data_IF_143605855898
#
_entry.id   IF_143605855898
#
_cell.length_a   1.000
_cell.length_b   1.000
_cell.length_c   1.000
_cell.angle_alpha   90.00
_cell.angle_beta   90.00
_cell.angle_gamma   90.00
#
_symmetry.space_group_name_H-M   'P 1'
#
loop_
_entity.id
_entity.type
_entity.pdbx_description
1 polymer ?
#
# COMPACT_ATOMS: atom_id res chain seq x y z
N UNK A 1 -16.01 -9.68 -16.01
CA UNK A 1 -16.03 -10.54 -15.37
C UNK A 1 -17.13 -11.16 -15.55
N UNK A 2 -17.10 -12.54 -15.50
CA UNK A 2 -17.97 -13.28 -15.37
C UNK A 2 -19.20 -13.00 -14.31
N UNK A 3 -20.45 -13.17 -14.08
CA UNK A 3 -21.81 -12.73 -13.83
C UNK A 3 -22.01 -13.71 -12.77
N UNK A 4 -21.49 -14.78 -12.95
CA UNK A 4 -21.34 -15.98 -11.57
C UNK A 4 -20.24 -16.05 -10.43
N UNK A 5 -19.05 -15.53 -10.62
CA UNK A 5 -17.54 -15.08 -10.33
C UNK A 5 -18.37 -14.18 -9.61
N UNK A 6 -18.78 -13.06 -10.45
CA UNK A 6 -19.02 -11.57 -9.48
C UNK A 6 -19.98 -11.95 -8.38
N UNK A 7 -21.31 -12.55 -8.23
CA UNK A 7 -21.77 -13.15 -7.40
C UNK A 7 -21.52 -13.33 -6.27
N UNK A 8 -20.73 -14.68 -6.49
CA UNK A 8 -19.92 -15.19 -5.58
C UNK A 8 -18.90 -14.49 -4.50
N UNK A 9 -18.35 -13.75 -5.67
CA UNK A 9 -17.35 -12.64 -4.84
C UNK A 9 -18.30 -11.50 -3.65
N UNK A 10 -19.38 -11.16 -3.93
CA UNK A 10 -20.48 -10.02 -3.56
C UNK A 10 -21.22 -10.57 -2.28
N UNK A 11 -21.68 -11.96 -2.86
CA UNK A 11 -21.67 -13.14 -1.46
C UNK A 11 -20.80 -13.22 -0.39
N UNK A 12 -19.76 -13.26 -0.74
CA UNK A 12 -18.79 -13.48 0.30
C UNK A 12 -17.71 -12.18 0.38
N UNK A 13 -18.53 -10.82 -0.08
CA UNK A 13 -17.14 -9.84 0.24
C UNK A 13 -16.72 -9.68 1.96
N UNK A 14 -18.04 -9.80 2.50
CA UNK A 14 -17.14 -9.30 4.24
C UNK A 14 -16.66 -10.76 4.81
N UNK A 15 -16.87 -11.62 4.34
CA UNK A 15 -15.74 -12.98 4.80
C UNK A 15 -14.51 -12.66 4.23
N UNK A 16 -14.02 -12.36 3.04
CA UNK A 16 -12.57 -11.71 2.55
C UNK A 16 -12.17 -10.78 2.84
N UNK A 17 -13.21 -9.78 2.85
CA UNK A 17 -12.51 -8.85 3.56
C UNK A 17 -12.08 -8.86 4.74
N UNK A 18 -13.17 -9.56 6.26
CA UNK A 18 -12.20 -9.79 7.38
C UNK A 18 -11.44 -10.49 7.66
N UNK A 19 -10.63 -12.01 6.09
CA UNK A 19 -9.79 -12.93 6.31
C UNK A 19 -8.85 -12.11 5.46
N UNK A 20 -8.90 -11.28 4.20
CA UNK A 20 -8.04 -10.76 4.31
C UNK A 20 -6.95 -9.72 4.97
N UNK A 21 -8.05 -8.69 5.58
CA UNK A 21 -7.44 -7.88 6.59
C UNK A 21 -6.59 -8.33 7.80
N UNK A 22 -7.37 -9.87 8.12
CA UNK A 22 -6.36 -10.24 8.94
C UNK A 22 -5.35 -10.99 8.56
N UNK A 23 -5.21 -11.68 6.91
CA UNK A 23 -3.69 -12.19 6.57
C UNK A 23 -2.91 -11.17 6.28
N UNK A 24 -3.54 -9.66 6.25
CA UNK A 24 -2.54 -8.78 6.20
C UNK A 24 -1.68 -8.27 7.64
N UNK A 25 -2.59 -8.46 8.68
CA UNK A 25 -2.34 -7.93 9.95
C UNK A 25 -0.84 -9.27 10.48
N UNK A 26 -1.06 -10.01 9.69
CA UNK A 26 -0.32 -11.16 10.23
C UNK A 26 0.90 -10.64 9.44
N UNK A 27 1.08 -10.02 8.75
CA UNK A 27 2.24 -9.73 8.01
C UNK A 27 3.29 -8.76 8.86
N UNK A 28 2.73 -8.01 10.36
CA UNK A 28 3.07 -7.35 11.02
C UNK A 28 3.80 -8.10 12.23
N UNK A 29 4.82 -7.66 12.70
CA UNK A 29 5.21 -8.23 13.62
C UNK A 29 4.15 -8.27 14.98
N UNK A 30 4.60 -9.48 15.84
CA UNK A 30 3.52 -10.27 16.65
C UNK A 30 3.45 -9.08 17.70
N UNK A 31 4.13 -8.20 17.88
CA UNK A 31 4.01 -7.02 19.14
C UNK A 31 2.74 -6.18 18.71
N UNK A 32 3.28 -6.01 17.46
CA UNK A 32 2.18 -4.77 16.64
C UNK A 32 0.60 -5.42 16.35
N UNK A 33 0.57 -6.68 16.28
CA UNK A 33 -0.77 -7.42 14.90
C UNK A 33 -1.85 -7.11 15.80
N UNK A 34 -2.17 -7.65 17.40
CA UNK A 34 -2.55 -7.87 18.58
C UNK A 34 -3.42 -6.23 18.72
N UNK A 35 -3.06 -5.51 18.78
CA UNK A 35 -3.59 -4.18 18.38
C UNK A 35 -4.16 -3.38 17.32
N UNK A 36 -3.82 -3.71 16.34
CA UNK A 36 -4.21 -3.63 15.24
C UNK A 36 -5.39 -4.51 14.67
N UNK A 37 -5.55 -5.31 15.46
CA UNK A 37 -6.81 -6.56 15.04
C UNK A 37 -7.75 -5.98 16.38
N UNK A 38 -7.74 -4.90 17.79
CA UNK A 38 -8.62 -5.41 18.38
C UNK A 38 -8.57 -3.80 19.02
N UNK A 39 -8.16 -3.10 18.46
CA UNK A 39 -8.65 -1.22 18.44
C UNK A 39 -9.28 -0.95 17.18
N UNK A 40 -10.66 -0.72 17.32
CA UNK A 40 -11.20 -0.03 16.86
C UNK A 40 -11.73 1.40 16.49
N UNK A 41 -11.25 2.09 17.45
CA UNK A 41 -11.22 3.73 17.45
C UNK A 41 -10.22 3.99 16.70
N UNK A 42 -10.51 4.86 15.34
CA UNK A 42 -9.54 5.11 14.11
C UNK A 42 -8.53 6.38 14.71
N UNK A 43 -8.65 6.63 15.65
CA UNK A 43 -7.52 7.89 16.08
C UNK A 43 -6.19 7.21 16.79
N UNK A 44 -6.83 6.04 17.72
CA UNK A 44 -6.06 4.99 18.88
C UNK A 44 -5.01 4.04 17.47
N UNK A 45 -6.23 3.37 16.39
CA UNK A 45 -5.88 2.78 15.18
C UNK A 45 -5.81 3.11 13.80
N UNK A 46 -5.11 4.36 13.39
CA UNK A 46 -5.44 5.02 12.15
C UNK A 46 -4.60 4.26 11.03
N UNK A 47 -3.76 2.87 11.14
CA UNK A 47 -3.33 2.07 10.37
C UNK A 47 -4.53 1.16 10.01
N UNK A 48 -4.88 0.41 11.27
CA UNK A 48 -6.18 -0.62 10.78
C UNK A 48 -6.87 0.08 10.07
N UNK A 49 -7.51 1.34 10.32
CA UNK A 49 -8.48 2.24 9.76
C UNK A 49 -8.21 2.38 7.86
N UNK A 50 -7.15 2.51 7.82
CA UNK A 50 -6.41 3.06 6.27
C UNK A 50 -6.56 1.49 5.91
N UNK A 51 -6.34 0.32 6.75
CA UNK A 51 -6.15 -0.78 5.74
C UNK A 51 -7.54 -1.42 5.67
N UNK A 52 -8.43 -1.57 6.77
CA UNK A 52 -10.09 -1.75 6.41
C UNK A 52 -10.90 -0.99 4.96
N UNK A 53 -10.65 0.47 5.01
CA UNK A 53 -11.40 1.45 3.99
C UNK A 53 -10.72 1.03 2.78
N UNK A 54 -9.49 1.07 3.04
CA UNK A 54 -8.20 0.72 1.37
C UNK A 54 -8.89 -0.66 1.05
N UNK A 55 -8.57 -1.62 1.46
CA UNK A 55 -8.89 -2.91 1.14
C UNK A 55 -10.59 -3.36 0.60
N UNK A 56 -11.51 -2.77 1.23
CA UNK A 56 -12.94 -2.35 0.78
C UNK A 56 -13.08 -1.92 -0.31
N UNK A 57 -12.33 -0.67 -0.80
CA UNK A 57 -12.36 0.17 -2.04
C UNK A 57 -11.75 -0.89 -3.17
N UNK A 58 -10.71 -1.58 -2.73
CA UNK A 58 -9.76 -2.48 -3.66
C UNK A 58 -10.50 -3.40 -4.08
N UNK A 59 -11.28 -4.61 -3.06
CA UNK A 59 -12.29 -5.69 -3.65
C UNK A 59 -13.42 -5.04 -4.47
N UNK A 60 -13.88 -4.12 -4.26
CA UNK A 60 -15.31 -3.28 -4.85
C UNK A 60 -14.58 -2.88 -6.80
N UNK A 61 -13.28 -2.04 -6.48
CA UNK A 61 -13.11 -1.84 -7.78
C UNK A 61 -12.99 -2.96 -8.34
N UNK A 62 -12.35 -4.22 -7.83
CA UNK A 62 -12.10 -5.03 -9.02
C UNK A 62 -13.14 -5.76 -9.30
N UNK A 63 -14.38 -6.55 -8.48
CA UNK A 63 -15.37 -7.01 -8.69
C UNK A 63 -16.58 -6.02 -9.85
N UNK A 64 -16.61 -4.86 -9.81
CA UNK A 64 -16.96 -4.09 -10.48
C UNK A 64 -16.60 -4.04 -11.39
N UNK A 65 -15.22 -4.34 -11.96
CA UNK A 65 -14.21 -4.10 -12.96
C UNK A 65 -13.84 -3.08 -13.03
N UNK A 66 -13.60 -1.83 -12.37
CA UNK A 66 -13.29 -0.11 -13.16
C UNK A 66 -12.22 -0.42 -13.14
N UNK A 67 -11.73 1.24 -13.41
CA UNK A 67 -9.99 0.99 -13.71
C UNK A 67 -9.75 1.25 -12.28
N UNK A 68 -8.41 0.70 -11.86
CA UNK A 68 -7.61 0.60 -11.04
C UNK A 68 -6.71 1.63 -10.83
N UNK A 69 -6.35 2.58 -11.75
CA UNK A 69 -5.54 3.29 -11.66
C UNK A 69 -6.30 4.85 -11.13
N UNK A 70 -7.64 4.28 -11.96
CA UNK A 70 -8.35 5.92 -11.46
C UNK A 70 -9.32 5.78 -9.85
N UNK A 71 -9.07 4.54 -9.63
CA UNK A 71 -9.52 4.09 -8.24
C UNK A 71 -7.97 4.35 -7.05
N UNK A 72 -6.78 5.21 -7.59
CA UNK A 72 -5.55 4.52 -7.13
C UNK A 72 -5.71 5.48 -5.60
N UNK A 73 -6.29 6.44 -5.54
CA UNK A 73 -6.47 7.08 -4.29
C UNK A 73 -6.20 6.28 -3.06
N UNK A 74 -7.07 5.23 -2.92
CA UNK A 74 -7.31 3.82 -1.54
C UNK A 74 -6.20 2.96 -1.78
N UNK A 75 -5.31 2.99 -2.68
CA UNK A 75 -3.75 2.71 -2.78
C UNK A 75 -2.90 3.49 -2.27
N UNK A 76 -2.86 4.43 -2.47
CA UNK A 76 -1.66 5.38 -2.41
C UNK A 76 -1.88 5.25 -0.91
N UNK A 77 -2.80 5.11 0.22
CA UNK A 77 -2.77 5.35 1.70
C UNK A 77 -2.10 4.04 2.53
N UNK A 78 -2.53 3.35 1.97
CA UNK A 78 -1.87 1.68 1.93
C UNK A 78 -0.23 1.69 2.08
N UNK A 79 0.11 1.71 0.66
CA UNK A 79 1.23 2.20 0.25
C UNK A 79 2.21 3.00 1.35
N UNK A 80 2.12 4.26 1.11
CA UNK A 80 1.90 5.30 2.04
C UNK A 80 2.34 4.77 3.55
N UNK A 81 1.61 3.78 4.40
CA UNK A 81 1.88 3.77 5.28
C UNK A 81 3.11 2.56 5.34
N UNK A 82 2.99 1.53 4.41
CA UNK A 82 4.16 0.43 4.06
C UNK A 82 5.38 0.69 3.67
N UNK A 83 5.08 1.80 3.16
CA UNK A 83 6.67 1.99 3.09
C UNK A 83 7.41 3.13 3.83
N UNK A 84 6.69 3.72 5.02
CA UNK A 84 6.77 4.57 5.99
C UNK A 84 7.57 3.50 7.29
N UNK A 85 7.07 2.14 7.18
CA UNK A 85 7.38 1.26 7.67
C UNK A 85 8.48 0.05 7.70
N UNK A 86 9.11 0.73 6.82
CA UNK A 86 10.66 0.40 6.59
C UNK A 86 10.52 -1.18 5.86
N UNK A 87 9.58 -1.44 4.98
CA UNK A 87 9.18 -3.16 5.13
C UNK A 87 10.11 -3.13 3.45
N UNK A 88 10.90 -4.38 3.00
CA UNK A 88 11.45 -4.75 1.61
C UNK A 88 9.94 -4.53 0.71
N UNK A 89 10.31 -4.00 -0.15
CA UNK A 89 9.54 -4.17 -1.39
C UNK A 89 8.44 -4.85 -1.50
N UNK A 90 9.31 -6.41 -1.33
CA UNK A 90 8.54 -7.03 -1.63
C UNK A 90 7.22 -7.75 -0.52
N UNK A 91 8.02 -7.26 0.63
CA UNK A 91 6.82 -7.56 1.74
C UNK A 91 5.72 -6.37 1.78
N UNK A 92 6.11 -5.54 1.00
CA UNK A 92 5.27 -4.44 1.11
C UNK A 92 4.21 -4.71 0.57
N UNK A 93 4.09 -5.48 -0.94
CA UNK A 93 3.52 -5.62 -2.11
C UNK A 93 2.99 -7.07 -1.59
N UNK A 94 3.33 -7.66 -0.60
CA UNK A 94 2.56 -9.25 -0.45
C UNK A 94 1.05 -9.18 -0.21
N UNK A 95 0.77 -7.95 0.40
CA UNK A 95 -1.10 -8.15 0.97
C UNK A 95 -2.02 -8.05 -0.37
N UNK A 96 -1.50 -7.53 -0.98
CA UNK A 96 -1.99 -7.71 -2.72
C UNK A 96 -2.15 -9.14 -3.30
N UNK A 97 -1.21 -9.99 -2.85
CA UNK A 97 -1.40 -11.25 -3.45
C UNK A 97 -1.94 -12.15 -2.95
N UNK A 98 -1.86 -11.65 -1.03
CA UNK A 98 -2.66 -12.44 -0.23
C UNK A 98 -4.19 -12.45 -0.80
N UNK A 99 -4.69 -11.20 -1.52
CA UNK A 99 -6.27 -11.61 -1.51
C UNK A 99 -6.68 -12.72 -2.52
N UNK A 100 -5.84 -13.16 -3.29
CA UNK A 100 -5.99 -14.55 -4.29
C UNK A 100 -5.94 -15.80 -3.35
N UNK A 101 -5.38 -16.09 -1.91
CA UNK A 101 -5.46 -16.95 -1.14
C UNK A 101 -6.29 -16.85 -0.72
N UNK A 102 -6.83 -15.78 -0.20
CA UNK A 102 -8.24 -15.82 0.31
C UNK A 102 -9.76 -15.81 -0.30
N UNK A 103 -9.29 -15.47 -1.50
CA UNK A 103 -10.70 -15.98 -2.41
C UNK A 103 -10.39 -17.17 -2.58
N UNK A 104 -9.58 -17.89 -3.32
CA UNK A 104 -9.83 -19.27 -3.10
C UNK A 104 -9.67 -20.30 -2.47
N UNK A 105 -9.40 -20.08 -0.82
CA UNK A 105 -10.12 -20.54 0.37
C UNK A 105 -11.46 -20.46 0.61
N UNK A 106 -12.33 -19.12 -0.01
CA UNK A 106 -13.66 -18.83 0.48
C UNK A 106 -14.48 -19.58 -0.70
N UNK A 107 -13.97 -19.30 -1.63
CA UNK A 107 -14.54 -20.13 -3.10
C UNK A 107 -14.56 -21.75 -3.14
N UNK A 108 -13.69 -22.26 -2.33
CA UNK A 108 -12.93 -23.51 -2.82
C UNK A 108 -13.84 -24.79 -3.55
N UNK A 109 -15.15 -24.54 -2.60
CA UNK A 109 -16.39 -25.55 -3.15
C UNK A 109 -17.24 -25.39 -4.17
N UNK A 110 -16.93 -23.95 -4.29
CA UNK A 110 -17.77 -23.31 -5.66
C UNK A 110 -16.65 -23.80 -6.82
N UNK A 111 -15.74 -23.79 -7.19
CA UNK A 111 -14.03 -23.65 -7.91
C UNK A 111 -14.54 -25.09 -8.01
N UNK A 112 -14.16 -26.29 -7.15
CA UNK A 112 -13.86 -27.66 -7.26
C UNK A 112 -15.01 -27.95 -8.23
N UNK A 113 -16.46 -27.48 -8.21
CA UNK A 113 -17.69 -27.93 -8.91
C UNK A 113 -17.71 -27.17 -10.33
N UNK A 114 -16.81 -26.19 -10.83
CA UNK A 114 -17.26 -25.71 -11.86
C UNK A 114 -16.18 -25.34 -12.47
N UNK A 115 -15.79 -25.78 -13.88
CA UNK A 115 -14.28 -25.38 -14.64
C UNK A 115 -14.47 -24.05 -15.48
N UNK A 116 -15.82 -24.10 -15.50
CA UNK A 116 -15.76 -22.11 -15.86
C UNK A 116 -16.06 -21.53 -15.25
N UNK A 117 -16.03 -21.22 -13.66
CA UNK A 117 -15.54 -20.40 -12.24
C UNK A 117 -13.99 -20.61 -12.94
N UNK A 118 -13.03 -21.68 -12.74
CA UNK A 118 -11.46 -21.51 -12.85
C UNK A 118 -11.16 -20.26 -13.35
N UNK A 119 -11.90 -20.50 -15.06
CA UNK A 119 -11.33 -19.12 -15.65
C UNK A 119 -11.22 -18.50 -15.56
N UNK A 120 -12.75 -18.02 -15.21
CA UNK A 120 -13.11 -16.49 -14.36
C UNK A 120 -12.23 -16.30 -13.62
N UNK A 121 -12.18 -17.07 -12.49
CA UNK A 121 -11.21 -16.61 -11.45
C UNK A 121 -9.62 -16.36 -11.65
N UNK A 122 -9.04 -16.91 -13.35
CA UNK A 122 -7.56 -16.51 -13.32
C UNK A 122 -7.98 -15.30 -14.14
N UNK A 123 -9.05 -14.54 -14.60
CA UNK A 123 -9.16 -13.40 -15.60
C UNK A 123 -9.31 -12.25 -13.85
N UNK A 124 -10.08 -12.38 -12.99
CA UNK A 124 -10.07 -12.01 -11.63
C UNK A 124 -8.80 -11.99 -11.14
N UNK A 125 -7.47 -12.86 -11.13
CA UNK A 125 -6.34 -13.47 -10.25
C UNK A 125 -5.43 -12.09 -11.58
N UNK A 126 -5.27 -12.41 -12.47
CA UNK A 126 -4.37 -11.36 -13.75
C UNK A 126 -4.84 -9.78 -13.35
N UNK A 127 -5.31 -9.84 -13.12
CA UNK A 127 -6.16 -8.06 -12.32
C UNK A 127 -5.48 -7.67 -10.87
N UNK A 128 -5.34 -8.65 -9.96
CA UNK A 128 -4.93 -8.48 -9.10
C UNK A 128 -3.30 -8.54 -9.28
N UNK A 129 -2.56 -9.48 -10.74
CA UNK A 129 -1.11 -8.93 -10.62
C UNK A 129 -1.37 -7.30 -10.99
N UNK A 130 -2.08 -7.18 -11.76
CA UNK A 130 -1.95 -5.76 -12.55
C UNK A 130 -1.83 -4.62 -11.35
N UNK A 131 -2.83 -4.94 -10.20
CA UNK A 131 -3.11 -4.30 -8.95
C UNK A 131 -1.31 -3.86 -8.41
N UNK A 132 -1.15 -5.35 -8.38
CA UNK A 132 0.64 -5.41 -8.03
C UNK A 132 1.29 -4.48 -8.30
N UNK A 133 1.76 -4.49 -9.61
CA UNK A 133 2.37 -3.69 -10.54
C UNK A 133 2.20 -2.37 -10.41
N UNK A 134 0.98 -1.95 -10.29
CA UNK A 134 0.46 -0.47 -9.94
C UNK A 134 1.15 -0.54 -8.70
N UNK A 135 0.61 -1.07 -7.60
CA UNK A 135 1.09 -0.69 -6.08
C UNK A 135 2.34 -0.66 -6.30
N UNK A 136 3.43 -1.57 -6.94
CA UNK A 136 4.82 -1.14 -6.59
C UNK A 136 5.47 -0.12 -7.09
N UNK A 137 4.98 0.64 -8.17
CA UNK A 137 5.60 1.92 -8.75
C UNK A 137 5.18 2.98 -8.03
N UNK A 138 3.93 2.73 -7.38
CA UNK A 138 3.78 3.83 -5.99
C UNK A 138 4.31 3.43 -4.65
N UNK A 139 4.95 2.16 -4.61
CA UNK A 139 5.38 2.40 -3.39
C UNK A 139 6.77 2.68 -3.62
N UNK A 140 7.56 2.50 -4.52
CA UNK A 140 9.35 2.97 -5.12
C UNK A 140 9.02 4.47 -5.21
N UNK A 141 8.25 5.04 -6.06
CA UNK A 141 7.89 6.73 -6.09
C UNK A 141 8.10 7.23 -4.20
N UNK A 142 7.32 6.73 -3.65
CA UNK A 142 6.98 7.19 -1.84
C UNK A 142 8.61 6.85 -1.28
N UNK A 143 9.09 5.65 -1.81
CA UNK A 143 10.55 5.54 -0.81
C UNK A 143 11.57 6.57 -1.60
N UNK A 144 11.68 6.96 -2.90
CA UNK A 144 12.15 7.86 -3.25
C UNK A 144 11.97 9.07 -2.76
N UNK A 145 10.57 9.55 -2.56
CA UNK A 145 10.56 11.05 -1.66
C UNK A 145 11.39 10.80 -0.57
N UNK A 146 10.57 9.75 0.60
CA UNK A 146 11.06 9.68 1.94
C UNK A 146 12.70 9.59 2.18
N UNK A 147 13.57 9.16 1.00
CA UNK A 147 14.99 9.04 0.99
C UNK A 147 15.11 10.13 0.67
N UNK A 148 14.67 10.84 0.06
CA UNK A 148 15.17 12.45 -0.90
C UNK A 148 15.06 13.60 0.48
N UNK A 149 14.01 13.23 1.14
CA UNK A 149 13.70 13.70 2.44
C UNK A 149 14.65 13.59 3.25
N UNK A 150 14.89 12.57 3.72
CA UNK A 150 16.64 11.94 4.55
C UNK A 150 17.77 12.76 4.19
N UNK A 151 17.89 13.11 2.89
CA UNK A 151 19.08 13.54 2.09
C UNK A 151 19.18 14.83 2.51
N UNK A 152 18.09 15.18 2.29
CA UNK A 152 17.85 16.92 2.41
C UNK A 152 18.23 17.43 3.65
N UNK A 153 17.30 16.46 4.66
CA UNK A 153 17.72 16.73 6.21
C UNK A 153 18.98 16.79 6.65
N UNK A 154 19.88 15.31 6.14
CA UNK A 154 21.40 15.13 6.34
C UNK A 154 21.97 16.36 6.22
N UNK A 155 22.21 16.79 4.89
CA UNK A 155 22.65 17.94 4.34
C UNK A 155 22.30 19.36 5.14
N UNK A 156 21.13 19.52 5.47
CA UNK A 156 20.62 20.49 6.18
C UNK A 156 21.79 20.91 7.65
N UNK A 157 21.83 19.29 8.30
CA UNK A 157 22.09 19.13 9.91
C UNK A 157 23.75 19.41 9.51
N UNK A 158 24.38 18.79 8.49
CA UNK A 158 25.72 18.95 8.31
C UNK A 158 26.29 20.33 8.38
N UNK A 159 25.69 21.35 7.76
CA UNK A 159 25.64 22.25 7.02
C UNK A 159 25.52 23.13 8.23
N UNK A 160 24.37 23.12 9.26
CA UNK A 160 24.41 23.89 10.53
C UNK A 160 25.59 23.32 11.48
N UNK A 161 25.96 22.60 11.98
CA UNK A 161 26.90 21.75 12.40
C UNK A 161 28.85 22.52 11.71
N UNK A 162 28.68 22.52 10.46
CA UNK A 162 29.76 22.69 9.67
C UNK A 162 30.19 24.62 10.17
N UNK A 163 28.77 25.57 9.81
CA UNK A 163 28.62 27.00 10.66
C UNK A 163 28.76 27.26 12.03
N UNK A 164 28.43 25.71 12.55
CA UNK A 164 28.29 26.27 14.47
C UNK A 164 30.08 26.16 14.74
N UNK A 165 30.42 25.35 13.70
CA UNK A 165 32.13 25.05 14.23
C UNK A 165 33.13 25.82 13.55
N UNK A 166 32.26 27.11 13.22
CA UNK A 166 33.22 28.08 12.21
C UNK A 166 34.38 27.62 11.24
N UNK A 167 33.76 26.26 10.58
CA UNK A 167 34.44 25.52 9.76
C UNK A 167 34.76 25.99 8.25
N UNK A 168 33.31 26.57 8.26
CA UNK A 168 32.68 27.50 6.76
C UNK A 168 33.67 28.58 6.53
N UNK A 169 34.28 29.08 5.98
CA UNK A 169 34.33 30.54 4.92
C UNK A 169 33.49 30.75 4.57
N UNK A 170 32.35 31.74 5.01
CA UNK A 170 31.41 32.30 3.90
C UNK A 170 32.56 33.16 3.15
N UNK A 171 32.35 32.82 1.58
CA UNK A 171 32.71 33.52 0.89
C UNK A 171 31.75 35.57 0.35
N UNK A 172 32.59 35.79 0.81
CA UNK A 172 32.40 36.76 1.00
C UNK A 172 31.22 37.30 -0.95
N UNK A 173 30.12 37.42 -0.46
CA UNK A 173 29.26 37.97 -1.83
C UNK A 173 29.68 39.15 -2.19
N UNK A 174 30.65 39.48 -2.70
CA UNK A 174 30.59 40.79 -3.56
C UNK A 174 29.89 40.99 -4.43
N UNK A 175 29.17 42.39 -3.40
CA UNK A 175 27.69 43.66 -4.27
C UNK A 175 28.90 43.76 -5.09
N UNK A 176 28.34 43.68 -6.76
CA UNK A 176 29.13 44.45 -8.01
C UNK A 176 28.19 45.38 -7.75
N UNK A 177 28.62 46.88 -6.87
CA UNK A 177 28.20 47.85 -6.85
C UNK A 177 28.64 48.44 -8.60
N UNK A 178 27.70 47.95 -9.47
CA UNK A 178 27.52 48.93 -10.55
C UNK A 178 27.59 50.55 -10.70
N UNK A 179 29.00 51.00 -10.29
CA UNK A 179 29.07 51.97 -10.89
C UNK A 179 28.49 52.84 -12.09
N UNK A 180 27.72 53.48 -12.47
CA UNK A 180 27.31 54.73 -13.65
C UNK A 180 28.38 55.20 -13.79
#
# INVERSE_FOLDING_TARGET
MDMKLKDLLEENKSAILKKWFDAIIETYPTDTSGFLKNQKDRFANPVGHVFTQGIENILAALIEGRDLAKSASFLDDIIKVRAIQDFTPSKAMSFVFLLKNVVRKELEKEIRQSQQLSEALLEFELKIDDLALLSFDKYIKCREQIYKLKTDELKRMSFTLLKKANIMSEIPVEEFEHRD
#
